data_IF_459093164283
#
_entry.id   IF_459093164283
#
_cell.length_a   1.000
_cell.length_b   1.000
_cell.length_c   1.000
_cell.angle_alpha   90.00
_cell.angle_beta   90.00
_cell.angle_gamma   90.00
#
_symmetry.space_group_name_H-M   'P 1'
#
loop_
_entity.id
_entity.type
_entity.pdbx_description
1 polymer ?
#
# COMPACT_ATOMS: atom_id res chain seq x y z
N UNK A 1 36.63 16.61 -1.53
CA UNK A 1 35.47 17.57 -0.91
C UNK A 1 34.75 16.68 0.40
N UNK A 2 35.23 17.11 1.68
CA UNK A 2 35.17 16.40 3.13
C UNK A 2 33.91 17.52 3.81
N UNK A 3 33.64 17.06 4.61
CA UNK A 3 32.13 17.64 5.88
C UNK A 3 33.62 17.24 6.86
N UNK A 4 33.65 18.23 7.57
CA UNK A 4 34.18 18.10 8.65
C UNK A 4 33.18 18.64 10.31
N UNK A 5 33.17 17.48 10.85
CA UNK A 5 32.44 17.50 11.94
C UNK A 5 33.25 17.24 13.17
N UNK A 6 32.74 18.00 14.14
CA UNK A 6 34.04 17.97 15.34
C UNK A 6 32.87 17.51 16.39
N UNK A 7 32.79 17.23 17.46
CA UNK A 7 32.87 16.70 18.85
C UNK A 7 31.81 16.81 19.26
N UNK A 8 31.27 15.98 20.42
CA UNK A 8 31.48 15.43 21.65
C UNK A 8 30.65 14.05 22.21
N UNK A 9 31.31 13.14 22.95
CA UNK A 9 30.82 11.88 23.85
C UNK A 9 29.93 11.31 23.28
N UNK A 10 30.11 9.77 22.74
CA UNK A 10 29.51 8.71 22.61
C UNK A 10 29.96 7.84 21.69
N UNK A 11 30.05 6.45 21.93
CA UNK A 11 29.79 5.18 21.20
C UNK A 11 29.08 5.79 20.32
N UNK A 12 29.99 5.73 19.23
CA UNK A 12 29.61 5.73 17.46
C UNK A 12 30.25 4.21 16.82
N UNK A 13 29.78 3.40 17.06
CA UNK A 13 29.86 2.35 15.98
C UNK A 13 29.43 2.57 14.62
N UNK A 14 30.29 3.40 14.10
CA UNK A 14 30.09 2.96 12.47
C UNK A 14 30.39 2.13 11.98
N UNK A 15 29.58 1.41 11.30
CA UNK A 15 29.51 0.02 10.87
C UNK A 15 29.84 0.50 9.51
N UNK A 16 30.72 0.69 8.23
CA UNK A 16 30.62 0.69 7.05
C UNK A 16 29.33 0.65 6.13
N UNK A 17 28.86 0.98 5.12
CA UNK A 17 27.77 0.82 4.00
C UNK A 17 28.12 -1.24 3.71
N UNK A 18 29.22 -1.37 3.23
CA UNK A 18 29.54 -2.72 3.06
C UNK A 18 29.18 -3.55 3.86
N UNK A 19 29.41 -3.38 5.40
CA UNK A 19 29.35 -4.19 6.79
C UNK A 19 27.82 -4.37 7.05
N UNK A 20 27.16 -3.21 6.91
CA UNK A 20 25.24 -3.28 7.26
C UNK A 20 24.79 -4.08 5.75
N UNK A 21 25.94 -4.04 4.53
CA UNK A 21 25.19 -4.66 3.33
C UNK A 21 25.18 -6.47 3.95
N UNK A 22 25.82 -6.58 3.98
CA UNK A 22 26.92 -8.02 4.71
C UNK A 22 25.66 -8.39 5.91
N UNK A 23 25.63 -7.70 6.69
CA UNK A 23 24.70 -8.30 8.00
C UNK A 23 23.99 -8.48 7.48
N UNK A 24 23.22 -7.46 6.16
CA UNK A 24 21.53 -8.28 5.67
C UNK A 24 21.27 -9.10 4.97
N UNK A 25 22.06 -9.46 4.18
CA UNK A 25 22.40 -10.23 3.33
C UNK A 25 22.74 -11.78 4.54
N UNK A 26 23.46 -12.03 5.01
CA UNK A 26 23.67 -12.78 6.20
C UNK A 26 22.24 -13.59 6.01
N UNK A 27 21.15 -12.58 7.13
CA UNK A 27 20.05 -12.55 7.59
C UNK A 27 19.08 -13.25 6.64
N UNK A 28 19.02 -12.57 5.29
CA UNK A 28 18.24 -12.85 4.29
C UNK A 28 18.32 -14.38 3.77
N UNK A 29 19.66 -14.81 3.77
CA UNK A 29 20.20 -16.35 2.56
C UNK A 29 19.66 -17.17 4.27
N UNK A 30 19.53 -17.05 4.89
CA UNK A 30 19.65 -17.33 6.39
C UNK A 30 17.72 -17.87 6.51
N UNK A 31 16.89 -16.99 6.44
CA UNK A 31 15.49 -17.45 6.83
C UNK A 31 14.49 -17.55 5.80
N UNK A 32 14.99 -17.07 4.44
CA UNK A 32 14.05 -16.95 3.41
C UNK A 32 14.33 -18.09 1.95
N UNK A 33 15.69 -18.50 1.93
CA UNK A 33 16.19 -19.01 1.49
C UNK A 33 16.55 -18.57 -0.47
N UNK A 34 16.59 -16.95 -0.71
CA UNK A 34 16.44 -16.53 -1.71
C UNK A 34 17.65 -16.45 -2.49
N UNK A 35 17.79 -17.20 -3.64
CA UNK A 35 19.03 -15.99 -4.02
C UNK A 35 19.20 -14.95 -4.73
N UNK A 36 19.75 -14.54 -3.67
CA UNK A 36 19.92 -12.80 -4.17
C UNK A 36 21.11 -12.49 -5.09
N UNK A 37 21.68 -13.40 -6.18
CA UNK A 37 22.94 -13.31 -6.98
C UNK A 37 21.37 -12.85 -7.90
N UNK A 38 20.60 -14.15 -7.93
CA UNK A 38 19.45 -13.91 -9.41
C UNK A 38 18.77 -12.23 -8.70
N UNK A 39 18.19 -11.90 -7.73
CA UNK A 39 17.89 -11.08 -7.84
C UNK A 39 18.49 -9.50 -8.24
N UNK A 40 19.57 -9.59 -7.75
CA UNK A 40 20.64 -8.53 -8.14
C UNK A 40 21.14 -8.61 -9.51
N UNK A 41 21.27 -10.11 -10.47
CA UNK A 41 21.43 -9.98 -11.53
C UNK A 41 19.78 -9.20 -12.20
N UNK A 42 18.76 -9.12 -12.01
CA UNK A 42 17.29 -8.76 -12.78
C UNK A 42 17.56 -7.05 -12.34
N UNK A 43 17.85 -6.68 -11.14
CA UNK A 43 18.20 -5.20 -10.77
C UNK A 43 19.17 -4.50 -11.74
N UNK A 44 20.63 -5.25 -11.87
CA UNK A 44 21.39 -4.74 -12.55
C UNK A 44 21.15 -4.58 -14.27
N UNK A 45 20.19 -5.68 -14.78
CA UNK A 45 20.07 -5.97 -16.22
C UNK A 45 18.86 -4.85 -16.39
N UNK A 46 17.52 -4.48 -15.31
CA UNK A 46 17.23 -3.06 -15.23
C UNK A 46 17.54 -1.99 -15.09
N UNK A 47 18.57 -1.71 -14.48
CA UNK A 47 19.51 -0.18 -14.65
C UNK A 47 20.12 -0.08 -15.66
N UNK A 48 20.79 -1.00 -16.74
CA UNK A 48 21.02 -1.32 -17.87
C UNK A 48 20.15 -0.64 -19.17
N UNK A 49 19.08 -1.59 -18.72
CA UNK A 49 18.24 -1.11 -19.80
C UNK A 49 17.78 0.65 -19.83
N UNK A 50 17.41 0.74 -18.49
CA UNK A 50 16.93 2.49 -18.22
C UNK A 50 18.10 3.40 -18.70
N UNK A 51 19.42 3.31 -18.59
CA UNK A 51 20.60 3.73 -19.13
C UNK A 51 20.80 3.75 -20.89
N UNK A 52 20.38 2.99 -21.52
CA UNK A 52 20.05 3.43 -22.93
C UNK A 52 19.04 3.70 -24.04
N UNK A 53 18.47 3.70 -23.62
CA UNK A 53 16.80 4.15 -24.63
C UNK A 53 17.17 5.70 -24.14
N UNK A 54 16.64 6.52 -25.15
CA UNK A 54 16.62 7.97 -25.03
C UNK A 54 15.59 8.95 -24.28
N UNK A 55 15.42 9.81 -23.95
CA UNK A 55 14.62 10.69 -23.21
C UNK A 55 13.82 10.47 -23.07
N UNK A 56 12.71 10.53 -24.95
CA UNK A 56 11.48 10.57 -24.97
C UNK A 56 10.68 9.01 -24.53
N UNK A 57 11.94 8.12 -24.49
CA UNK A 57 11.27 6.47 -24.27
C UNK A 57 11.46 6.21 -23.03
N UNK A 58 11.85 7.06 -21.93
CA UNK A 58 12.18 6.71 -20.52
C UNK A 58 10.70 6.70 -19.72
N UNK A 59 9.88 7.75 -20.34
CA UNK A 59 8.55 8.37 -19.94
C UNK A 59 7.39 6.74 -20.07
N UNK A 60 7.48 5.89 -21.07
CA UNK A 60 6.88 5.17 -21.61
C UNK A 60 7.10 4.09 -20.84
N UNK A 61 8.12 3.89 -20.53
CA UNK A 61 9.40 2.21 -20.27
C UNK A 61 8.82 2.47 -18.64
N UNK A 62 8.74 3.56 -18.27
CA UNK A 62 8.30 3.75 -16.56
C UNK A 62 7.12 3.88 -16.34
N UNK A 63 5.75 4.34 -17.14
CA UNK A 63 4.75 4.14 -17.19
C UNK A 63 3.80 2.86 -16.93
N UNK A 64 4.86 2.15 -17.93
CA UNK A 64 4.13 0.68 -18.34
C UNK A 64 5.23 -0.09 -16.85
N UNK A 65 6.29 0.08 -16.49
CA UNK A 65 6.33 -0.71 -15.24
C UNK A 65 5.36 -0.56 -14.22
N UNK A 66 4.98 0.60 -13.91
CA UNK A 66 4.46 1.72 -12.68
C UNK A 66 3.04 0.67 -13.34
N UNK A 67 2.66 0.59 -14.12
CA UNK A 67 1.19 0.17 -14.52
C UNK A 67 1.35 -1.54 -13.59
N UNK A 68 2.44 -2.25 -14.44
CA UNK A 68 2.30 -3.72 -14.30
C UNK A 68 2.47 -4.09 -12.58
N UNK A 69 3.60 -2.88 -12.06
CA UNK A 69 3.72 -3.31 -10.81
C UNK A 69 1.89 -3.12 -10.13
N UNK A 70 1.28 -2.32 -10.36
CA UNK A 70 -0.34 -2.03 -9.76
C UNK A 70 -0.72 -3.45 -10.00
N UNK A 71 -0.97 -3.94 -11.56
CA UNK A 71 -1.62 -5.34 -11.64
C UNK A 71 -0.73 -6.43 -10.92
N UNK A 72 0.27 -6.39 -10.50
CA UNK A 72 0.62 -7.75 -9.53
C UNK A 72 0.23 -7.09 -7.66
N UNK A 73 -0.49 -6.51 -8.20
CA UNK A 73 -1.16 -6.37 -6.16
C UNK A 73 -2.43 -6.61 -6.21
N UNK A 74 -2.96 -6.61 -6.95
CA UNK A 74 -4.20 -7.58 -7.47
C UNK A 74 -4.76 -8.63 -6.75
N UNK A 75 -5.82 -8.93 -5.92
CA UNK A 75 -6.29 -9.69 -4.64
C UNK A 75 -5.23 -10.49 -4.06
N UNK A 76 -4.31 -10.10 -3.78
CA UNK A 76 -3.29 -10.23 -2.93
C UNK A 76 -3.63 -10.22 -1.56
N UNK A 77 -3.79 -11.57 -0.82
CA UNK A 77 -4.18 -12.01 0.48
C UNK A 77 -3.00 -12.10 1.26
N UNK A 78 -1.81 -11.57 0.62
CA UNK A 78 -0.21 -11.15 1.70
C UNK A 78 -0.55 -9.91 1.84
N UNK A 79 -0.78 -9.13 1.33
CA UNK A 79 -0.97 -7.80 1.78
C UNK A 79 -2.07 -7.75 2.63
N UNK A 80 -3.31 -8.73 2.78
CA UNK A 80 -4.64 -8.42 3.82
C UNK A 80 -4.13 -9.20 4.81
N UNK A 81 -3.26 -9.99 4.79
CA UNK A 81 -2.72 -10.82 6.04
C UNK A 81 -1.66 -9.63 6.74
N UNK A 82 -0.83 -8.47 6.01
CA UNK A 82 0.23 -7.85 6.80
C UNK A 82 -1.04 -6.70 7.50
N UNK A 83 -1.61 -6.30 6.81
CA UNK A 83 -2.56 -5.19 6.98
C UNK A 83 -3.28 -5.28 8.23
N UNK A 84 -4.42 -6.90 8.19
CA UNK A 84 -4.89 -7.32 9.84
C UNK A 84 -3.90 -7.06 10.63
N UNK A 85 -2.98 -7.95 10.43
CA UNK A 85 -1.84 -8.20 11.99
C UNK A 85 -1.30 -6.63 12.51
N UNK A 86 -1.04 -5.90 11.65
CA UNK A 86 -0.47 -4.63 12.03
C UNK A 86 -1.91 -3.49 11.69
N UNK A 87 -3.04 -3.78 11.90
CA UNK A 87 -3.86 -2.68 11.82
C UNK A 87 -3.84 -1.65 12.68
N UNK A 88 -3.42 -1.61 13.69
CA UNK A 88 -3.46 -0.20 14.85
C UNK A 88 -2.19 0.56 14.67
N UNK A 89 -1.58 0.13 14.05
CA UNK A 89 -0.29 0.79 13.60
C UNK A 89 -0.13 1.13 12.17
N UNK A 90 -0.45 0.76 11.11
CA UNK A 90 -0.13 0.99 9.49
C UNK A 90 0.62 1.90 9.21
N UNK A 91 1.36 1.81 8.79
CA UNK A 91 2.45 2.84 7.80
C UNK A 91 1.81 3.27 6.35
N UNK A 92 1.78 4.45 5.87
CA UNK A 92 1.18 4.93 4.35
C UNK A 92 1.16 4.15 3.62
N UNK A 93 2.71 3.45 3.12
CA UNK A 93 2.63 2.48 2.59
C UNK A 93 1.67 1.16 2.15
N UNK A 94 2.18 0.65 3.55
CA UNK A 94 1.39 -1.05 3.70
C UNK A 94 -0.28 -0.61 3.36
N UNK A 95 -0.99 0.51 4.01
CA UNK A 95 -2.04 1.27 3.84
C UNK A 95 -2.68 1.63 2.18
N UNK A 96 -1.62 2.22 1.79
CA UNK A 96 -1.58 2.52 0.24
C UNK A 96 -1.68 1.30 -0.74
N UNK A 97 -1.03 0.13 -0.22
CA UNK A 97 -0.91 -0.98 -1.50
C UNK A 97 -1.95 -1.91 -0.74
N UNK A 98 -2.88 -1.67 0.10
CA UNK A 98 -4.18 -2.37 0.49
C UNK A 98 -4.96 -1.87 -0.62
N UNK A 99 -5.02 -0.67 -0.63
CA UNK A 99 -5.97 -0.30 -1.42
C UNK A 99 -5.77 -0.31 -3.05
N UNK A 100 -4.43 -0.71 -3.63
CA UNK A 100 -4.39 -1.16 -4.78
C UNK A 100 -4.38 -2.39 -4.66
N UNK A 101 -4.41 -3.34 -4.05
CA UNK A 101 -5.60 -4.50 -4.18
C UNK A 101 -6.40 -4.69 -4.70
N UNK A 102 -7.10 -3.75 -4.28
CA UNK A 102 -8.65 -3.67 -5.25
C UNK A 102 -9.25 -3.98 -6.51
N UNK A 103 -9.71 -4.34 -7.08
CA UNK A 103 -10.52 -4.22 -8.27
C UNK A 103 -10.99 -5.75 -8.84
N UNK A 104 -11.99 -4.97 -9.79
CA UNK A 104 -13.00 -6.06 -10.46
C UNK A 104 -12.49 -7.49 -11.01
N UNK A 105 -11.60 -7.68 -11.38
CA UNK A 105 -11.01 -8.83 -11.36
C UNK A 105 -11.00 -9.81 -10.06
N UNK A 106 -11.04 -9.54 -8.84
CA UNK A 106 -11.03 -10.27 -8.05
C UNK A 106 -12.23 -10.84 -6.95
N UNK A 107 -13.50 -10.68 -7.99
CA UNK A 107 -14.42 -11.11 -7.82
C UNK A 107 -14.84 -12.05 -7.78
N UNK A 108 -14.36 -12.87 -8.65
CA UNK A 108 -14.00 -14.34 -8.24
C UNK A 108 -13.65 -15.06 -7.23
N UNK A 109 -12.78 -14.23 -6.59
CA UNK A 109 -12.11 -14.78 -5.56
C UNK A 109 -12.92 -14.62 -4.18
N UNK A 110 -13.80 -15.47 -3.99
CA UNK A 110 -14.86 -15.17 -2.77
C UNK A 110 -13.64 -15.00 -1.80
N UNK A 111 -12.66 -15.89 -1.06
CA UNK A 111 -11.92 -15.58 0.31
C UNK A 111 -11.33 -14.41 0.57
N UNK A 112 -11.09 -13.89 -1.38
CA UNK A 112 -10.40 -12.19 -0.81
C UNK A 112 -11.30 -10.99 -0.74
N UNK A 113 -12.75 -11.76 -1.02
CA UNK A 113 -13.57 -10.58 -1.52
C UNK A 113 -14.19 -10.41 -0.38
N UNK A 114 -14.55 -11.63 0.31
CA UNK A 114 -14.58 -11.79 1.97
C UNK A 114 -14.20 -10.85 3.28
N UNK A 115 -12.30 -11.52 3.21
CA UNK A 115 -11.89 -10.65 3.36
C UNK A 115 -11.36 -9.42 3.22
N UNK A 116 -11.12 -8.99 2.47
CA UNK A 116 -11.11 -7.49 2.03
C UNK A 116 -11.96 -6.90 2.37
N UNK A 117 -13.28 -7.16 2.02
CA UNK A 117 -14.74 -6.32 2.79
C UNK A 117 -14.38 -6.10 3.96
N UNK A 118 -14.77 -6.84 4.78
CA UNK A 118 -14.36 -7.22 6.76
C UNK A 118 -12.92 -5.88 7.05
N UNK A 119 -11.79 -5.84 6.20
CA UNK A 119 -10.73 -4.80 6.71
C UNK A 119 -11.25 -3.53 5.80
N UNK A 120 -11.65 -3.29 5.10
CA UNK A 120 -11.96 -2.03 4.39
C UNK A 120 -12.88 -1.44 5.39
N UNK A 121 -13.77 -1.68 6.63
CA UNK A 121 -14.62 -1.28 7.33
C UNK A 121 -13.57 -1.00 8.49
N UNK A 122 -12.95 -2.04 9.21
CA UNK A 122 -11.92 -1.90 10.30
C UNK A 122 -10.61 -0.55 9.58
N UNK A 123 -10.13 -0.73 8.73
CA UNK A 123 -9.23 -0.02 7.97
C UNK A 123 -10.18 1.64 7.88
N UNK A 124 -11.48 1.45 7.48
CA UNK A 124 -12.40 3.07 7.85
C UNK A 124 -11.84 3.61 8.72
N UNK A 125 -12.53 2.89 10.01
CA UNK A 125 -12.29 3.01 11.43
C UNK A 125 -11.26 3.51 11.49
N UNK A 126 -10.09 3.26 11.31
CA UNK A 126 -8.87 3.77 12.00
C UNK A 126 -8.10 4.41 11.13
N UNK A 127 -8.48 4.91 9.91
CA UNK A 127 -7.71 5.63 8.97
C UNK A 127 -8.40 6.06 8.51
N UNK A 128 -9.68 7.18 8.76
CA UNK A 128 -10.65 7.44 7.87
C UNK A 128 -9.50 8.97 6.77
N UNK A 129 -9.00 9.56 7.31
CA UNK A 129 -8.55 10.58 7.09
C UNK A 129 -7.44 10.68 5.85
N UNK A 130 -6.33 9.57 5.78
CA UNK A 130 -5.61 9.05 5.02
C UNK A 130 -5.84 8.27 4.05
N UNK A 131 -7.17 7.76 3.99
CA UNK A 131 -8.12 7.08 3.06
C UNK A 131 -8.63 8.20 2.11
N UNK A 132 -9.43 9.01 2.21
CA UNK A 132 -9.50 10.22 1.76
C UNK A 132 -8.58 11.16 1.33
N UNK A 133 -7.23 11.46 1.70
CA UNK A 133 -6.45 11.80 0.80
C UNK A 133 -5.98 10.98 -0.16
N UNK A 134 -5.97 9.49 -0.05
CA UNK A 134 -5.21 8.61 -1.22
C UNK A 134 -6.01 8.51 -2.31
N UNK A 135 -7.50 8.96 -2.22
CA UNK A 135 -8.57 8.25 -3.30
C UNK A 135 -8.74 9.69 -3.88
N UNK A 136 -7.69 10.67 -3.17
CA UNK A 136 -8.49 12.50 -3.88
C UNK A 136 -6.84 12.80 -5.01
N UNK A 137 -6.06 11.75 -4.54
CA UNK A 137 -4.69 11.87 -5.33
C UNK A 137 -3.83 10.70 -5.94
N UNK A 138 -4.68 9.72 -6.40
CA UNK A 138 -4.12 8.77 -6.82
C UNK A 138 -5.26 7.66 -8.03
N UNK A 139 -5.17 8.07 -9.04
CA UNK A 139 -6.05 7.56 -10.39
C UNK A 139 -5.70 6.01 -9.99
N UNK A 140 -5.00 5.08 -9.59
CA UNK A 140 -4.78 3.65 -9.87
C UNK A 140 -5.65 3.35 -8.57
N UNK A 141 -6.25 3.62 -7.39
CA UNK A 141 -6.61 2.90 -6.52
C UNK A 141 -8.40 3.21 -7.71
N UNK A 142 -9.02 1.97 -7.62
CA UNK A 142 -10.22 1.49 -7.90
C UNK A 142 -11.21 1.99 -7.02
N UNK A 143 -11.40 3.95 -6.85
CA UNK A 143 -12.36 3.97 -6.08
C UNK A 143 -13.51 3.86 -6.11
N UNK A 144 -14.72 3.20 -7.18
CA UNK A 144 -15.50 3.35 -8.20
C UNK A 144 -16.32 1.71 -7.06
N UNK A 145 -15.31 0.47 -7.30
CA UNK A 145 -15.12 -0.25 -7.00
C UNK A 145 -15.04 -0.66 -5.17
N UNK A 146 -14.32 0.52 -4.14
CA UNK A 146 -14.13 0.03 -3.46
C UNK A 146 -15.63 0.88 -2.35
N UNK A 147 -16.48 1.75 -3.32
CA UNK A 147 -17.30 2.50 -3.03
C UNK A 147 -18.45 1.66 -3.16
N UNK A 148 -18.56 0.68 -4.15
CA UNK A 148 -19.43 -0.63 -4.50
C UNK A 148 -19.40 -1.39 -3.12
N UNK A 149 -18.04 -1.85 -2.75
CA UNK A 149 -18.11 -2.50 -1.66
C UNK A 149 -18.01 -1.98 0.19
N UNK A 150 -18.16 -0.83 0.21
CA UNK A 150 -19.06 -0.34 0.98
C UNK A 150 -20.06 -0.22 1.26
N UNK A 151 -20.90 -0.34 -0.40
CA UNK A 151 -22.19 -0.55 0.20
C UNK A 151 -23.02 -1.92 0.28
N UNK A 152 -21.81 -2.83 0.59
CA UNK A 152 -21.93 -4.77 0.40
C UNK A 152 -21.20 -4.86 1.74
N UNK A 153 -21.59 -4.63 3.11
CA UNK A 153 -20.93 -5.49 4.14
C UNK A 153 -21.08 -6.62 4.10
N UNK A 154 -20.06 -7.67 4.38
CA UNK A 154 -20.36 -9.15 4.18
C UNK A 154 -21.08 -9.13 5.18
N UNK A 155 -21.10 -8.23 6.58
CA UNK A 155 -22.16 -9.37 7.52
C UNK A 155 -22.67 -8.23 8.67
N UNK A 156 -23.55 -8.37 9.39
CA UNK A 156 -24.63 -7.94 10.09
C UNK A 156 -23.88 -6.77 11.53
N UNK A 157 -22.43 -7.00 11.34
CA UNK A 157 -21.71 -6.33 13.09
C UNK A 157 -20.99 -5.83 12.58
N UNK A 158 -21.13 -5.41 11.09
CA UNK A 158 -20.06 -3.90 10.96
C UNK A 158 -20.88 -3.03 11.88
N UNK A 159 -20.77 -2.22 12.74
CA UNK A 159 -21.49 -0.78 12.73
C UNK A 159 -21.39 0.44 12.09
N UNK A 160 -22.20 0.65 10.90
CA UNK A 160 -22.25 1.39 9.93
C UNK A 160 -22.88 3.46 10.51
N UNK A 161 -23.42 3.48 11.58
CA UNK A 161 -23.87 4.41 11.55
C UNK A 161 -22.41 4.84 12.42
N UNK A 162 -21.64 4.38 13.54
CA UNK A 162 -20.08 4.82 13.76
C UNK A 162 -19.26 4.89 12.55
N UNK A 163 -18.96 4.32 11.85
CA UNK A 163 -18.05 4.44 10.65
C UNK A 163 -18.61 5.91 9.98
N UNK A 164 -20.19 5.87 9.73
CA UNK A 164 -20.46 7.38 9.26
C UNK A 164 -20.30 8.37 10.18
N UNK A 165 -19.90 8.53 11.77
CA UNK A 165 -19.76 9.47 12.21
C UNK A 165 -18.16 9.66 12.36
N UNK A 166 -17.68 8.72 12.46
CA UNK A 166 -15.87 8.69 12.28
C UNK A 166 -15.32 9.80 10.69
N UNK A 167 -16.03 8.81 9.92
CA UNK A 167 -15.86 9.99 8.56
C UNK A 167 -16.15 11.17 8.43
N UNK A 168 -17.91 11.83 8.77
CA UNK A 168 -18.10 12.53 9.06
C UNK A 168 -17.32 13.52 9.49
N UNK A 169 -16.19 13.38 11.04
CA UNK A 169 -15.57 14.56 12.10
C UNK A 169 -14.15 14.38 10.84
N UNK A 170 -13.45 13.78 9.87
CA UNK A 170 -12.59 14.45 9.49
C UNK A 170 -12.76 15.84 8.59
N UNK A 171 -11.74 16.08 8.84
CA UNK A 171 -11.57 18.02 8.47
C UNK A 171 -11.21 17.94 7.06
N UNK A 172 -12.28 17.59 5.94
CA UNK A 172 -12.00 17.31 4.46
C UNK A 172 -13.18 18.01 3.65
N UNK A 173 -13.31 18.54 3.24
CA UNK A 173 -14.39 19.02 1.91
C UNK A 173 -14.49 18.16 0.83
N UNK A 174 -13.63 16.94 0.66
CA UNK A 174 -13.79 15.74 -0.68
C UNK A 174 -15.46 15.77 -0.99
N UNK A 175 -15.18 15.45 -2.50
CA UNK A 175 -16.08 15.08 -2.93
C UNK A 175 -15.93 13.36 -2.64
N UNK A 176 -15.16 12.97 -2.71
CA UNK A 176 -14.92 11.39 -2.03
C UNK A 176 -15.26 10.96 -0.76
N UNK A 177 -15.45 11.92 0.20
CA UNK A 177 -15.62 11.93 1.94
C UNK A 177 -16.83 11.59 1.38
N UNK A 178 -17.54 12.49 0.72
CA UNK A 178 -19.08 12.81 0.94
C UNK A 178 -19.99 11.26 -0.21
N UNK A 179 -19.21 10.97 -0.87
CA UNK A 179 -19.07 10.11 -1.36
C UNK A 179 -19.35 8.24 -0.44
N UNK A 180 -18.36 8.31 0.26
CA UNK A 180 -18.28 7.15 1.40
C UNK A 180 -19.77 7.88 2.31
N UNK A 181 -20.06 8.39 2.72
CA UNK A 181 -20.83 9.14 3.27
C UNK A 181 -22.09 8.43 2.94
N UNK A 182 -22.30 8.50 1.58
CA UNK A 182 -23.78 8.45 0.91
C UNK A 182 -23.69 6.57 0.27
N UNK A 183 -22.81 5.95 -0.10
CA UNK A 183 -22.72 4.78 0.20
C UNK A 183 -22.88 4.12 1.70
N UNK A 184 -22.42 4.30 2.64
CA UNK A 184 -22.30 3.70 3.98
C UNK A 184 -24.30 3.84 4.64
N UNK A 185 -24.25 5.33 3.94
CA UNK A 185 -26.08 5.83 4.29
C UNK A 185 -26.97 4.89 3.39
N UNK A 186 -27.40 3.95 2.39
CA UNK A 186 -27.94 3.53 1.40
C UNK A 186 -27.82 2.24 2.20
N UNK A 187 -26.90 1.66 2.99
CA UNK A 187 -27.02 0.50 3.73
C UNK A 187 -28.03 0.75 4.80
N UNK A 188 -28.05 1.72 5.17
CA UNK A 188 -28.97 1.66 6.74
C UNK A 188 -30.60 2.05 6.52
N UNK A 189 -30.84 2.00 5.15
CA UNK A 189 -32.38 2.41 4.87
C UNK A 189 -33.16 1.27 4.56
#
# INVERSE_FOLDING_TARGET
>A
HGIKLTREHGCVVSKTYEEYVDSYNHIITKHYNLNIDSILQNYTIEISILQTSKPDNQNHIKRELESNQVDTLKCNTEILLKVYQNKDSLDEETLHQFFLTFGEECINNAEYSEWSNELLFDILQLYPAQIIIFFENDEKIQSEFILEELQHPIHDLIEIDKIIHIVQKVRSDSNFKTRIISSLKEISK
#
